data_IF_027925924115
#
_entry.id   IF_027925924115
#
_cell.length_a   1.000
_cell.length_b   1.000
_cell.length_c   1.000
_cell.angle_alpha   90.00
_cell.angle_beta   90.00
_cell.angle_gamma   90.00
#
_symmetry.space_group_name_H-M   'P 1'
#
loop_
_entity.id
_entity.type
_entity.pdbx_description
1 polymer ?
#
# COMPACT_ATOMS: atom_id res chain seq x y z
N UNK A 1 -4.40 24.76 -25.49
CA UNK A 1 -4.86 22.94 -26.25
C UNK A 1 -4.18 22.58 -25.27
N UNK A 2 -4.16 22.30 -24.20
CA UNK A 2 -3.36 21.60 -23.49
C UNK A 2 -3.58 19.72 -23.11
N UNK A 3 -2.92 19.38 -23.86
CA UNK A 3 -3.21 17.86 -24.35
C UNK A 3 -3.07 17.62 -22.33
N UNK A 4 -4.33 16.87 -21.99
CA UNK A 4 -3.96 16.15 -20.94
C UNK A 4 -3.25 14.99 -21.59
N UNK A 5 -2.44 14.44 -20.70
CA UNK A 5 -1.47 13.00 -21.12
C UNK A 5 -2.52 11.91 -20.92
N UNK A 6 -3.47 11.38 -21.56
CA UNK A 6 -4.25 10.61 -21.79
C UNK A 6 -3.11 9.27 -20.49
N UNK A 7 -4.05 8.86 -19.71
CA UNK A 7 -3.41 8.49 -18.42
C UNK A 7 -4.14 7.13 -19.15
N UNK A 8 -3.15 6.39 -19.57
CA UNK A 8 -3.20 4.85 -20.16
C UNK A 8 -4.17 4.11 -19.36
N UNK A 9 -4.97 2.97 -18.53
CA UNK A 9 -5.73 2.45 -17.74
C UNK A 9 -4.53 1.28 -17.55
N UNK A 10 -4.99 0.33 -16.46
CA UNK A 10 -3.30 -0.64 -16.27
C UNK A 10 -4.51 -2.16 -17.56
N UNK A 11 -3.07 -2.28 -17.90
CA UNK A 11 -2.61 -3.53 -18.87
C UNK A 11 -2.13 -4.95 -18.58
N UNK A 12 -2.19 -5.82 -19.58
CA UNK A 12 -1.11 -6.92 -18.50
C UNK A 12 -0.04 -6.84 -19.05
N UNK A 13 0.51 -6.00 -20.45
CA UNK A 13 1.80 -6.02 -20.73
C UNK A 13 2.32 -4.60 -19.63
N UNK A 14 1.65 -3.80 -18.73
CA UNK A 14 2.13 -2.60 -18.16
C UNK A 14 2.70 -2.69 -16.80
N UNK A 15 3.49 -3.39 -17.19
CA UNK A 15 4.27 -3.94 -15.61
C UNK A 15 5.61 -2.76 -15.69
N UNK A 16 6.01 -1.59 -14.69
CA UNK A 16 6.76 -1.04 -14.38
C UNK A 16 7.18 -1.72 -13.22
N UNK A 17 8.90 -1.80 -13.40
CA UNK A 17 9.81 -2.51 -13.10
C UNK A 17 10.44 -1.35 -12.45
N UNK A 18 10.71 -0.73 -10.72
CA UNK A 18 11.62 -0.20 -10.17
C UNK A 18 12.68 -0.66 -9.91
N UNK A 19 13.03 -1.64 -9.36
CA UNK A 19 14.66 -2.33 -8.91
C UNK A 19 13.90 -3.83 -8.78
N UNK A 20 15.15 -4.89 -9.74
CA UNK A 20 15.48 -6.21 -9.77
C UNK A 20 16.59 -6.33 -9.43
N UNK A 21 16.53 -7.62 -8.38
CA UNK A 21 17.33 -8.46 -7.90
C UNK A 21 17.47 -9.88 -8.01
N UNK A 22 18.30 -10.47 -7.59
CA UNK A 22 18.25 -12.09 -7.49
C UNK A 22 17.49 -12.90 -6.05
N UNK A 23 16.75 -11.79 -5.36
CA UNK A 23 16.00 -11.92 -4.09
C UNK A 23 14.58 -10.92 -4.36
N UNK A 24 14.68 -9.85 -4.83
CA UNK A 24 13.69 -9.05 -4.83
C UNK A 24 13.36 -8.06 -6.04
N UNK A 25 12.04 -8.23 -6.71
CA UNK A 25 11.68 -7.36 -7.51
C UNK A 25 10.76 -6.10 -6.78
N UNK A 26 10.68 -4.67 -7.31
CA UNK A 26 9.93 -3.98 -6.34
C UNK A 26 9.26 -3.22 -8.17
N UNK A 27 7.94 -3.54 -8.23
CA UNK A 27 7.13 -2.71 -9.18
C UNK A 27 6.27 -1.36 -8.58
N UNK A 28 5.89 -0.61 -9.82
CA UNK A 28 5.19 0.68 -9.31
C UNK A 28 3.49 -0.05 -10.03
N UNK A 29 3.27 -0.42 -8.45
CA UNK A 29 1.61 -0.48 -9.09
C UNK A 29 0.83 0.37 -9.50
N UNK A 30 0.11 0.10 -10.60
CA UNK A 30 -0.51 0.61 -11.50
C UNK A 30 -2.04 1.19 -10.30
N UNK A 31 -2.57 2.40 -10.29
CA UNK A 31 -3.68 2.86 -9.69
C UNK A 31 -4.67 1.81 -10.06
N UNK A 32 -5.94 1.46 -9.22
CA UNK A 32 -6.77 1.11 -9.83
C UNK A 32 -6.51 -0.45 -10.37
N UNK A 33 -5.42 -1.38 -9.79
CA UNK A 33 -5.51 -2.63 -9.85
C UNK A 33 -5.38 -3.22 -8.87
N UNK A 34 -5.78 -4.86 -8.52
CA UNK A 34 -5.73 -5.91 -7.62
C UNK A 34 -4.03 -6.34 -7.47
N UNK A 35 -3.68 -6.59 -6.02
CA UNK A 35 -2.19 -7.03 -6.30
C UNK A 35 -2.51 -8.50 -6.73
N UNK A 36 -3.83 -9.87 -6.08
CA UNK A 36 -3.96 -10.74 -6.57
C UNK A 36 -5.52 -10.58 -6.36
N UNK A 37 -5.69 -11.94 -7.31
CA UNK A 37 -7.57 -12.18 -7.10
C UNK A 37 -7.33 -14.11 -6.63
N UNK A 38 -8.52 -14.21 -6.35
CA UNK A 38 -8.89 -15.62 -6.15
C UNK A 38 -9.85 -16.12 -7.81
N UNK A 39 -10.39 -15.19 -7.97
CA UNK A 39 -11.71 -14.62 -8.83
C UNK A 39 -11.39 -14.81 -10.26
N UNK A 40 -11.64 -16.47 -11.04
CA UNK A 40 -10.80 -16.88 -12.14
C UNK A 40 -10.65 -15.70 -13.26
N UNK A 41 -12.13 -14.86 -13.44
CA UNK A 41 -12.49 -13.50 -14.47
C UNK A 41 -11.71 -12.75 -14.06
N UNK A 42 -11.06 -12.03 -12.51
CA UNK A 42 -10.09 -11.45 -12.64
C UNK A 42 -8.61 -11.30 -13.51
N UNK A 43 -8.66 -11.32 -14.45
CA UNK A 43 -7.32 -11.43 -15.62
C UNK A 43 -6.85 -10.21 -15.39
N UNK A 44 -7.20 -9.29 -14.67
CA UNK A 44 -5.71 -7.53 -14.20
C UNK A 44 -5.57 -7.31 -13.06
N UNK A 45 -4.43 -8.33 -12.60
CA UNK A 45 -3.89 -8.47 -11.24
C UNK A 45 -2.41 -8.10 -11.59
N UNK A 46 -1.74 -7.33 -10.33
CA UNK A 46 0.01 -7.21 -10.58
C UNK A 46 0.57 -8.42 -10.42
N UNK A 47 -0.10 -9.60 -9.92
CA UNK A 47 0.23 -11.12 -9.81
C UNK A 47 -0.18 -11.50 -11.32
N UNK A 48 -1.04 -11.19 -12.00
CA UNK A 48 -1.15 -11.55 -13.67
C UNK A 48 0.12 -10.93 -14.31
N UNK A 49 0.09 -9.34 -14.07
CA UNK A 49 1.47 -9.15 -15.17
C UNK A 49 2.35 -9.67 -14.69
N UNK A 50 3.12 -9.69 -13.74
CA UNK A 50 4.33 -10.61 -13.16
C UNK A 50 4.67 -11.79 -13.88
N UNK A 51 2.90 -12.55 -14.04
CA UNK A 51 3.33 -13.87 -14.68
C UNK A 51 3.47 -13.68 -16.31
N UNK A 52 2.81 -13.08 -16.80
CA UNK A 52 3.33 -12.58 -18.19
C UNK A 52 4.61 -11.99 -18.15
N UNK A 53 5.04 -11.48 -17.50
CA UNK A 53 6.46 -10.68 -17.54
C UNK A 53 7.93 -11.45 -17.35
N UNK A 54 7.08 -12.07 -16.38
CA UNK A 54 8.51 -13.12 -15.82
C UNK A 54 8.07 -15.02 -15.57
N UNK A 55 7.72 -15.12 -16.74
CA UNK A 55 7.02 -16.81 -16.64
C UNK A 55 7.97 -17.47 -16.11
N UNK A 56 9.28 -17.31 -15.93
CA UNK A 56 10.05 -18.76 -15.39
C UNK A 56 10.41 -18.24 -13.47
N UNK A 57 9.46 -17.16 -13.53
CA UNK A 57 8.88 -17.01 -11.93
C UNK A 57 7.99 -17.65 -11.51
N UNK A 58 6.94 -17.82 -12.30
CA UNK A 58 5.94 -18.10 -11.32
C UNK A 58 5.84 -19.85 -11.45
N UNK A 59 5.20 -20.21 -10.38
CA UNK A 59 4.83 -21.91 -10.21
C UNK A 59 3.55 -23.21 -10.54
N UNK A 60 3.93 -23.53 -11.64
CA UNK A 60 2.29 -23.76 -12.04
C UNK A 60 1.76 -24.57 -11.39
N UNK A 61 1.94 -25.08 -9.80
CA UNK A 61 1.98 -26.36 -9.02
C UNK A 61 0.98 -25.52 -8.34
N UNK A 62 0.69 -24.17 -8.00
CA UNK A 62 0.13 -23.67 -6.66
C UNK A 62 -0.76 -22.47 -7.81
N UNK A 63 -2.54 -22.48 -6.86
CA UNK A 63 -3.32 -22.45 -6.83
C UNK A 63 -3.24 -20.16 -7.64
N UNK A 64 -2.12 -19.98 -6.85
CA UNK A 64 -1.99 -18.84 -7.37
C UNK A 64 -0.75 -18.41 -8.18
N UNK A 65 0.09 -19.37 -8.74
CA UNK A 65 1.18 -18.97 -9.39
C UNK A 65 2.58 -18.89 -8.61
N UNK A 66 2.01 -19.04 -7.33
CA UNK A 66 2.55 -18.15 -5.84
C UNK A 66 2.14 -19.02 -4.97
N UNK A 67 2.98 -19.80 -4.03
CA UNK A 67 2.77 -19.96 -2.66
C UNK A 67 2.12 -18.69 -1.97
N UNK A 68 1.02 -18.47 -1.23
CA UNK A 68 0.62 -17.61 -0.06
C UNK A 68 0.49 -18.78 1.03
N UNK A 69 1.68 -18.32 1.76
CA UNK A 69 2.23 -19.02 3.14
C UNK A 69 2.72 -17.87 4.10
N UNK A 70 1.40 -17.90 4.98
CA UNK A 70 2.44 -17.37 6.17
C UNK A 70 3.24 -17.77 7.20
N UNK A 71 4.25 -17.71 7.43
CA UNK A 71 5.17 -18.49 7.90
C UNK A 71 5.01 -17.81 9.75
N UNK A 72 4.03 -19.07 10.22
CA UNK A 72 3.86 -19.12 11.37
C UNK A 72 5.31 -19.19 12.45
N UNK A 73 5.64 -18.51 12.95
CA UNK A 73 6.90 -18.75 13.72
C UNK A 73 6.04 -19.49 14.99
N UNK A 74 7.30 -20.98 15.11
CA UNK A 74 6.76 -22.32 16.66
C UNK A 74 7.09 -21.97 17.71
N UNK A 75 6.57 -21.63 19.02
CA UNK A 75 6.57 -21.99 20.00
C UNK A 75 6.35 -23.36 21.05
N UNK A 76 7.61 -24.35 20.77
CA UNK A 76 7.43 -25.54 21.70
C UNK A 76 6.66 -25.26 23.08
N UNK A 77 5.66 -26.44 23.17
CA UNK A 77 4.97 -26.99 24.00
C UNK A 77 3.43 -27.65 24.21
N UNK A 78 3.51 -28.51 24.56
CA UNK A 78 2.23 -29.09 24.20
C UNK A 78 0.85 -29.15 24.53
N UNK A 79 0.10 -29.39 24.28
CA UNK A 79 -1.52 -30.26 24.97
C UNK A 79 -2.58 -31.15 23.86
N UNK A 80 -2.24 -31.63 24.20
CA UNK A 80 -3.91 -32.56 22.76
C UNK A 80 -4.79 -31.82 23.02
N UNK A 81 -5.13 -32.03 21.87
CA UNK A 81 -7.03 -32.45 21.63
C UNK A 81 -7.87 -32.63 20.24
N UNK A 82 -8.40 -33.69 19.85
CA UNK A 82 -9.02 -33.51 19.12
C UNK A 82 -9.86 -33.15 17.45
N UNK A 83 -10.25 -34.15 16.94
CA UNK A 83 -10.31 -34.35 15.71
C UNK A 83 -10.94 -32.67 14.44
N UNK A 84 -9.34 -32.38 14.10
CA UNK A 84 -9.57 -31.81 12.84
C UNK A 84 -8.33 -32.10 12.20
N UNK A 85 -7.31 -32.99 12.60
CA UNK A 85 -6.22 -33.77 11.70
C UNK A 85 -6.40 -34.43 10.58
N UNK A 86 -6.70 -34.35 9.68
CA UNK A 86 -6.78 -35.11 8.28
C UNK A 86 -6.15 -33.80 7.20
N UNK A 87 -5.17 -32.98 7.29
CA UNK A 87 -4.36 -32.73 6.55
C UNK A 87 -3.08 -32.50 6.85
N UNK A 88 -2.58 -32.99 7.46
CA UNK A 88 -1.19 -33.23 8.41
C UNK A 88 -0.17 -34.38 7.76
N UNK A 89 -0.52 -34.98 6.89
CA UNK A 89 0.02 -36.77 6.81
C UNK A 89 0.55 -36.86 5.18
N UNK A 90 0.91 -35.57 4.45
CA UNK A 90 1.23 -35.95 3.14
C UNK A 90 2.56 -34.78 2.77
N UNK A 91 3.70 -34.73 4.01
CA UNK A 91 4.70 -34.01 3.89
C UNK A 91 6.00 -34.81 4.43
N UNK A 92 5.87 -36.10 4.82
CA UNK A 92 7.02 -36.57 5.67
C UNK A 92 7.53 -37.85 5.05
N UNK A 93 7.16 -38.10 3.72
CA UNK A 93 7.70 -39.15 2.73
C UNK A 93 8.16 -38.54 1.28
N UNK A 94 8.83 -38.43 0.92
CA UNK A 94 9.44 -38.16 -0.55
C UNK A 94 10.26 -36.93 -0.71
N UNK A 95 11.42 -36.54 -1.17
CA UNK A 95 12.50 -37.57 -1.34
C UNK A 95 13.78 -36.87 -1.57
N UNK A 96 14.82 -37.37 -1.32
CA UNK A 96 16.02 -36.74 -2.14
C UNK A 96 15.95 -36.86 -3.36
N UNK A 97 15.37 -36.26 -4.12
CA UNK A 97 15.23 -36.05 -5.22
C UNK A 97 16.27 -34.45 -5.86
N UNK A 98 16.82 -34.75 -6.58
CA UNK A 98 17.39 -33.24 -7.56
C UNK A 98 16.51 -32.20 -7.76
N UNK A 99 17.21 -30.98 -8.19
CA UNK A 99 16.82 -30.01 -8.06
C UNK A 99 15.73 -29.62 -8.81
N UNK A 100 14.41 -29.13 -8.27
CA UNK A 100 13.53 -28.33 -9.02
C UNK A 100 13.34 -26.99 -7.58
N UNK A 101 13.78 -25.88 -7.61
CA UNK A 101 12.92 -25.64 -6.64
C UNK A 101 11.91 -24.58 -7.77
N UNK A 102 10.90 -24.67 -7.37
CA UNK A 102 9.75 -24.18 -7.59
C UNK A 102 9.57 -22.49 -7.39
N UNK A 103 9.89 -21.92 -8.28
CA UNK A 103 10.06 -20.13 -8.15
C UNK A 103 8.83 -19.54 -7.94
N UNK A 104 9.15 -18.63 -6.11
CA UNK A 104 7.80 -18.49 -5.58
C UNK A 104 7.74 -16.85 -5.30
N UNK A 105 7.38 -16.26 -5.99
CA UNK A 105 7.02 -14.80 -5.92
C UNK A 105 6.18 -14.64 -4.63
N UNK A 106 6.52 -14.01 -3.59
CA UNK A 106 5.54 -13.17 -2.35
C UNK A 106 5.66 -11.80 -2.27
N UNK A 107 4.37 -11.25 -1.88
CA UNK A 107 4.03 -10.07 -2.04
C UNK A 107 4.63 -10.03 -0.65
N UNK A 108 5.75 -8.84 0.19
CA UNK A 108 6.33 -8.41 1.03
C UNK A 108 5.27 -7.88 2.22
N UNK A 109 4.22 -7.06 1.83
CA UNK A 109 3.35 -5.83 2.06
C UNK A 109 1.96 -6.07 0.80
N UNK A 110 1.33 -5.00 1.42
CA UNK A 110 0.00 -5.01 0.89
C UNK A 110 0.13 -2.98 0.56
N UNK A 111 -1.23 -2.99 -0.59
CA UNK A 111 -1.04 -1.59 -1.42
C UNK A 111 -2.87 -1.58 -1.65
N UNK A 112 -3.43 -0.67 -1.58
CA UNK A 112 -4.62 -0.76 -1.65
C UNK A 112 -5.21 -0.42 -3.05
N UNK A 113 -6.37 -0.98 -3.83
CA UNK A 113 -6.49 -1.10 -4.77
C UNK A 113 -6.50 0.20 -5.98
N UNK A 114 -6.93 1.14 -5.43
CA UNK A 114 -6.96 2.30 -6.17
C UNK A 114 -5.42 3.14 -6.14
N UNK A 115 -4.43 2.82 -4.90
CA UNK A 115 -3.29 3.25 -4.29
C UNK A 115 -2.10 2.64 -5.51
N UNK A 116 -1.67 3.64 -6.19
CA UNK A 116 -0.31 3.09 -6.80
C UNK A 116 0.72 3.41 -6.44
N UNK A 117 2.16 2.73 -7.20
CA UNK A 117 3.64 2.61 -5.96
C UNK A 117 4.05 1.55 -5.75
N UNK A 118 5.28 1.65 -5.28
CA UNK A 118 6.19 0.84 -5.30
C UNK A 118 5.27 -0.26 -3.73
N UNK A 119 5.38 -1.42 -4.94
CA UNK A 119 5.32 -3.05 -4.32
C UNK A 119 6.45 -3.67 -4.58
N UNK A 120 6.57 -4.53 -3.01
CA UNK A 120 7.88 -5.47 -3.02
C UNK A 120 7.34 -6.52 -3.40
N UNK A 121 8.30 -7.48 -4.03
CA UNK A 121 7.74 -9.19 -4.59
C UNK A 121 9.75 -9.54 -4.01
N UNK A 122 9.22 -10.61 -2.93
CA UNK A 122 10.13 -11.48 -2.61
C UNK A 122 10.31 -12.52 -4.07
N UNK A 123 11.44 -12.78 -4.48
CA UNK A 123 11.79 -13.73 -5.33
C UNK A 123 12.07 -15.47 -4.66
N UNK A 124 12.29 -15.62 -3.56
CA UNK A 124 12.46 -17.10 -2.76
C UNK A 124 11.61 -17.03 -1.07
N UNK A 125 11.86 -17.97 -0.65
CA UNK A 125 11.54 -18.31 1.05
C UNK A 125 12.25 -17.50 1.88
N UNK A 126 13.71 -17.08 1.84
CA UNK A 126 14.81 -16.49 2.48
C UNK A 126 14.25 -15.10 2.49
N UNK A 127 14.07 -14.16 0.82
CA UNK A 127 13.85 -13.32 0.75
C UNK A 127 12.77 -12.64 1.64
N UNK A 128 11.48 -13.24 1.18
CA UNK A 128 10.40 -13.47 1.77
C UNK A 128 10.40 -13.21 3.51
N UNK A 129 10.82 -14.09 3.98
CA UNK A 129 11.38 -14.40 5.17
C UNK A 129 12.04 -13.14 6.31
N UNK A 130 13.25 -12.28 5.55
CA UNK A 130 13.86 -11.19 5.17
C UNK A 130 12.66 -10.12 5.55
N UNK A 131 12.04 -9.82 4.26
CA UNK A 131 11.01 -8.80 4.44
C UNK A 131 9.83 -8.73 5.43
N UNK A 132 9.40 -9.80 5.42
CA UNK A 132 8.63 -10.06 7.06
C UNK A 132 9.14 -9.51 7.89
N UNK A 133 10.14 -9.93 8.47
CA UNK A 133 10.71 -9.54 9.58
C UNK A 133 10.72 -8.12 9.89
N UNK A 134 11.57 -7.55 8.89
CA UNK A 134 11.42 -5.73 8.37
C UNK A 134 10.14 -5.49 8.78
N UNK A 135 8.92 -5.51 8.09
CA UNK A 135 7.53 -5.60 8.35
C UNK A 135 7.23 -5.51 9.33
N UNK A 136 7.27 -6.80 10.29
CA UNK A 136 7.02 -6.86 11.75
C UNK A 136 7.88 -6.04 12.90
N UNK A 137 8.88 -5.79 12.54
CA UNK A 137 10.33 -5.38 13.08
C UNK A 137 10.18 -3.66 13.04
N UNK A 138 8.92 -3.05 12.19
CA UNK A 138 8.58 -1.41 11.69
C UNK A 138 10.33 -1.35 11.30
N UNK A 139 11.05 -1.76 10.81
CA UNK A 139 12.23 -1.54 10.25
C UNK A 139 11.88 -0.43 8.86
N UNK A 140 10.95 -0.95 8.27
CA UNK A 140 10.42 -0.23 6.65
C UNK A 140 10.11 1.00 6.81
N UNK A 141 10.81 1.73 5.94
CA UNK A 141 10.28 2.86 5.42
C UNK A 141 9.51 3.34 4.92
N UNK A 142 8.76 4.09 4.63
CA UNK A 142 7.47 4.27 3.97
C UNK A 142 7.42 6.09 3.64
N UNK A 143 6.79 6.28 2.01
CA UNK A 143 6.55 7.31 1.90
C UNK A 143 5.51 7.55 0.91
N UNK A 144 4.44 8.54 0.91
CA UNK A 144 3.21 8.70 -0.34
C UNK A 144 3.41 10.13 0.06
N UNK A 145 3.14 10.09 -1.64
CA UNK A 145 2.72 11.59 -2.49
C UNK A 145 1.25 10.89 -2.42
N UNK A 146 0.40 12.52 -1.81
CA UNK A 146 -1.17 12.59 -2.13
C UNK A 146 -1.09 14.32 -2.36
N UNK A 147 -2.81 14.17 -3.49
CA UNK A 147 -3.43 15.69 -3.57
C UNK A 147 -4.50 15.34 -2.08
N UNK A 148 -4.12 16.91 -1.42
CA UNK A 148 -5.50 16.50 -0.27
C UNK A 148 -6.23 17.49 -0.83
N UNK A 149 -7.53 17.24 -0.83
CA UNK A 149 -9.04 18.37 -0.38
C UNK A 149 -9.05 19.00 0.46
N UNK A 150 -9.20 19.93 0.55
CA UNK A 150 -9.30 21.41 1.52
C UNK A 150 -7.34 21.38 1.82
N UNK A 151 -7.42 22.28 1.90
CA UNK A 151 -6.25 23.33 2.57
C UNK A 151 -5.90 22.62 3.91
N UNK A 152 -4.85 22.52 4.68
CA UNK A 152 -5.22 21.92 5.94
C UNK A 152 -5.53 23.86 6.78
N UNK A 153 -5.87 24.52 6.01
CA UNK A 153 -5.96 26.18 6.00
C UNK A 153 -6.90 26.21 6.91
N UNK A 154 -8.28 25.77 7.15
CA UNK A 154 -9.30 25.76 8.35
C UNK A 154 -8.20 26.64 9.21
N UNK A 155 -7.13 26.13 9.55
CA UNK A 155 -5.89 26.30 10.49
C UNK A 155 -5.36 27.74 10.40
N UNK A 156 -4.99 27.95 9.00
CA UNK A 156 -4.72 29.26 8.80
C UNK A 156 -5.72 29.89 8.88
N UNK A 157 -6.82 30.30 8.39
CA UNK A 157 -7.41 31.09 8.55
C UNK A 157 -8.05 31.54 9.88
N UNK A 158 -7.83 30.64 10.98
CA UNK A 158 -8.16 30.97 12.30
C UNK A 158 -6.75 32.22 12.49
N UNK A 159 -5.40 31.51 12.30
CA UNK A 159 -4.55 32.60 12.46
C UNK A 159 -4.79 33.96 11.76
N UNK A 160 -4.76 34.01 10.58
CA UNK A 160 -4.78 35.44 9.40
C UNK A 160 -5.87 35.99 9.98
N UNK A 161 -7.21 35.40 10.46
CA UNK A 161 -8.43 36.92 10.88
C UNK A 161 -8.05 37.28 12.38
N UNK A 162 -6.92 36.72 13.27
CA UNK A 162 -6.17 37.21 14.26
C UNK A 162 -4.92 38.22 13.72
N UNK A 163 -4.78 38.54 12.42
CA UNK A 163 -3.50 39.40 12.40
C UNK A 163 -3.80 40.39 11.15
N UNK A 164 -5.44 40.59 10.85
CA UNK A 164 -5.36 42.27 10.25
C UNK A 164 -4.85 41.88 8.38
N UNK A 165 -4.72 40.91 7.81
CA UNK A 165 -4.40 41.23 6.38
C UNK A 165 -4.71 41.13 5.59
N UNK A 166 -5.02 42.48 4.54
CA UNK A 166 -5.85 42.60 3.76
C UNK A 166 -6.79 41.98 2.69
N UNK A 167 -7.71 41.37 2.12
CA UNK A 167 -8.12 40.54 1.25
C UNK A 167 -7.44 39.97 0.09
N UNK A 168 -6.69 39.25 -0.72
CA UNK A 168 -6.43 39.15 -2.12
C UNK A 168 -7.48 39.17 -2.77
N UNK A 169 -6.78 40.41 -4.35
CA UNK A 169 -7.78 40.26 -5.13
C UNK A 169 -7.46 38.87 -5.84
N UNK A 170 -8.99 39.03 -6.52
CA UNK A 170 -8.93 37.62 -7.36
C UNK A 170 -8.20 37.09 -8.41
N UNK A 171 -8.31 35.95 -8.38
CA UNK A 171 -7.59 34.97 -8.76
C UNK A 171 -7.66 35.10 -10.35
N UNK A 172 -6.35 35.32 -11.01
CA UNK A 172 -6.18 35.12 -12.79
C UNK A 172 -5.90 33.62 -12.99
N UNK A 173 -6.08 32.84 -13.81
CA UNK A 173 -5.63 31.04 -14.36
C UNK A 173 -4.20 31.05 -14.11
N UNK A 174 -3.77 30.22 -13.33
CA UNK A 174 -2.29 30.17 -13.25
C UNK A 174 -1.47 31.16 -12.96
N UNK A 175 -0.65 31.01 -11.66
CA UNK A 175 0.13 31.73 -11.30
C UNK A 175 0.91 31.05 -9.92
N UNK A 176 1.55 30.14 -10.10
CA UNK A 176 2.63 29.68 -9.23
C UNK A 176 3.54 30.70 -8.35
N UNK A 177 2.95 31.50 -6.93
CA UNK A 177 3.84 32.23 -6.12
C UNK A 177 3.62 31.21 -4.73
N UNK A 178 4.68 31.28 -4.23
CA UNK A 178 4.83 31.04 -3.01
C UNK A 178 5.99 29.24 -2.72
N UNK A 179 7.37 30.07 -2.32
CA UNK A 179 7.99 28.63 -1.19
C UNK A 179 7.12 28.76 -0.19
N UNK A 180 6.31 27.68 -0.10
CA UNK A 180 6.10 27.44 1.07
C UNK A 180 7.56 26.90 2.17
N UNK A 181 7.37 28.15 3.13
CA UNK A 181 8.18 27.45 3.84
C UNK A 181 7.97 25.91 4.78
N UNK A 182 8.46 24.95 4.54
CA UNK A 182 8.27 23.38 4.84
C UNK A 182 7.26 23.19 5.90
N UNK A 183 5.57 23.12 5.94
CA UNK A 183 4.90 22.97 6.66
C UNK A 183 5.11 21.55 7.19
N UNK A 184 5.40 21.17 7.97
CA UNK A 184 5.86 19.92 8.71
C UNK A 184 4.58 19.52 9.92
N UNK A 185 3.67 18.88 9.80
CA UNK A 185 2.79 18.55 10.71
C UNK A 185 2.15 16.98 11.16
N UNK A 186 2.88 16.61 12.49
CA UNK A 186 2.01 14.86 12.83
C UNK A 186 0.81 14.82 13.16
N UNK A 187 0.28 14.37 12.63
CA UNK A 187 -0.75 13.42 12.58
C UNK A 187 -0.95 12.07 13.64
N UNK A 188 -1.31 12.64 14.64
CA UNK A 188 -1.70 11.53 16.28
C UNK A 188 -2.84 11.14 16.62
N UNK A 189 -3.73 10.42 15.76
CA UNK A 189 -4.88 9.87 15.90
C UNK A 189 -5.03 8.50 15.55
N UNK A 190 -5.79 7.38 16.89
CA UNK A 190 -5.99 5.89 17.07
C UNK A 190 -6.59 5.85 15.69
N UNK A 191 -6.12 4.93 15.08
CA UNK A 191 -7.28 4.50 14.20
C UNK A 191 -7.65 3.49 14.20
N UNK A 192 -9.21 2.99 14.27
CA UNK A 192 -10.04 1.64 14.67
C UNK A 192 -10.90 1.10 13.54
N UNK A 193 -11.40 -0.01 13.73
CA UNK A 193 -12.35 -0.70 12.56
C UNK A 193 -13.76 0.40 12.73
N UNK A 194 -14.36 0.17 12.20
CA UNK A 194 -15.88 1.17 11.72
C UNK A 194 -16.76 -0.16 11.53
N UNK A 195 -17.40 -0.15 12.60
CA UNK A 195 -18.71 -1.51 12.56
C UNK A 195 -19.93 -0.98 12.47
N UNK A 196 -20.41 0.30 11.91
CA UNK A 196 -21.33 1.04 11.50
C UNK A 196 -22.38 -0.12 10.83
N UNK A 197 -23.61 -0.01 10.39
CA UNK A 197 -24.73 -0.69 9.35
C UNK A 197 -23.89 0.18 8.09
N UNK A 198 -24.19 -0.32 7.12
CA UNK A 198 -23.96 0.35 5.62
C UNK A 198 -22.65 0.12 5.12
N UNK A 199 -21.29 0.30 5.85
CA UNK A 199 -20.21 0.41 5.57
C UNK A 199 -19.45 1.07 3.67
N UNK A 200 -19.94 2.33 4.15
CA UNK A 200 -18.85 2.89 3.05
C UNK A 200 -17.18 3.13 3.60
N UNK A 201 -16.93 3.46 4.72
CA UNK A 201 -15.43 3.57 5.34
C UNK A 201 -15.40 2.25 6.01
N UNK A 202 -14.21 1.64 5.73
CA UNK A 202 -13.64 0.45 6.58
C UNK A 202 -12.95 1.06 8.19
N UNK A 203 -12.43 2.02 8.01
CA UNK A 203 -12.03 2.70 8.84
C UNK A 203 -11.80 4.12 9.68
N UNK A 204 -11.79 4.05 10.96
CA UNK A 204 -12.13 5.56 11.44
C UNK A 204 -11.62 5.94 12.79
N UNK A 205 -11.52 7.10 12.82
CA UNK A 205 -10.65 7.99 14.42
C UNK A 205 -11.20 7.25 15.52
N UNK A 206 -10.51 7.07 16.62
CA UNK A 206 -10.81 7.03 18.11
C UNK A 206 -11.84 8.15 18.12
N UNK A 207 -13.05 7.48 19.17
CA UNK A 207 -14.23 8.66 19.78
C UNK A 207 -15.28 9.14 18.19
N UNK A 208 -14.83 8.15 17.48
CA UNK A 208 -16.56 8.21 16.31
C UNK A 208 -17.31 6.89 16.83
N UNK A 209 -18.47 7.07 16.59
CA UNK A 209 -19.56 5.90 16.42
C UNK A 209 -19.07 4.95 16.06
N UNK A 210 -19.02 3.78 16.36
CA UNK A 210 -18.70 2.30 15.78
C UNK A 210 -17.32 2.08 15.58
N UNK A 211 -16.79 2.94 16.58
CA UNK A 211 -14.82 2.83 16.11
C UNK A 211 -14.63 1.93 17.32
N UNK A 212 -13.74 0.84 16.91
CA UNK A 212 -13.76 -0.59 17.53
C UNK A 212 -11.85 -0.89 17.41
N UNK A 213 -11.62 -1.51 18.62
CA UNK A 213 -9.60 -1.80 18.51
C UNK A 213 -8.72 -0.24 18.46
N UNK A 214 -9.14 0.99 18.28
CA UNK A 214 -8.74 1.55 18.31
C UNK A 214 -6.69 1.20 18.34
N UNK A 215 -6.04 1.46 17.41
CA UNK A 215 -4.13 1.47 17.59
C UNK A 215 -3.92 2.93 17.40
N UNK A 216 -2.72 2.81 18.52
CA UNK A 216 -1.81 4.07 17.87
C UNK A 216 -1.23 4.35 16.17
N UNK A 217 -1.18 5.88 15.93
CA UNK A 217 -1.35 5.66 14.67
C UNK A 217 -1.06 6.92 14.05
N UNK A 218 0.41 7.21 13.50
CA UNK A 218 1.10 8.39 13.56
C UNK A 218 1.80 8.57 12.28
N UNK A 219 1.61 9.50 11.63
CA UNK A 219 1.74 9.85 10.08
C UNK A 219 2.46 11.47 10.15
N UNK A 220 3.57 11.53 9.67
CA UNK A 220 4.28 12.98 9.25
C UNK A 220 3.90 13.10 8.29
N UNK A 221 2.84 14.73 7.61
CA UNK A 221 2.47 15.38 6.44
C UNK A 221 3.64 16.17 6.68
N UNK A 222 4.26 16.70 5.40
CA UNK A 222 4.99 17.83 4.74
C UNK A 222 3.84 18.60 3.46
N UNK A 223 3.53 19.55 3.71
CA UNK A 223 3.39 20.37 2.45
C UNK A 223 4.21 20.58 1.97
N UNK A 224 4.01 20.10 0.42
CA UNK A 224 5.19 20.64 -0.60
C UNK A 224 4.44 21.61 -1.26
N UNK A 225 3.57 21.84 -1.73
CA UNK A 225 2.62 22.37 -2.59
C UNK A 225 1.31 22.96 -2.68
N UNK A 226 0.76 24.12 -2.75
CA UNK A 226 -0.39 24.62 -2.96
C UNK A 226 -0.91 24.79 -4.49
N UNK A 227 -2.14 24.69 -4.83
CA UNK A 227 -2.29 24.61 -5.90
C UNK A 227 -3.74 24.06 -6.53
N UNK A 228 -4.40 24.25 -7.60
CA UNK A 228 -5.96 23.57 -8.11
C UNK A 228 -5.69 22.50 -9.09
N UNK A 229 -6.57 21.31 -8.50
CA UNK A 229 -6.62 20.16 -9.35
C UNK A 229 -8.26 20.07 -10.14
N UNK A 230 -8.31 20.20 -11.33
CA UNK A 230 -10.18 20.12 -11.97
C UNK A 230 -10.54 21.37 -11.65
N UNK A 231 -9.74 22.91 -11.04
CA UNK A 231 -10.56 23.87 -10.87
C UNK A 231 -10.85 23.86 -9.31
N UNK A 232 -10.04 22.70 -8.57
CA UNK A 232 -10.49 22.89 -6.95
C UNK A 232 -9.25 23.60 -6.58
N UNK A 233 -9.53 23.78 -4.78
CA UNK A 233 -8.16 23.84 -3.73
C UNK A 233 -7.57 22.84 -3.79
N UNK A 234 -6.49 22.44 -3.87
CA UNK A 234 -5.49 20.83 -2.95
C UNK A 234 -4.29 21.00 -2.69
N UNK A 235 -4.00 20.57 -1.85
CA UNK A 235 -2.48 20.84 -1.25
C UNK A 235 -1.83 19.15 -1.45
N UNK A 236 -0.59 19.48 -2.21
CA UNK A 236 0.17 18.60 -2.86
C UNK A 236 0.94 18.09 -1.16
N UNK A 237 0.90 16.73 -0.50
CA UNK A 237 1.84 16.86 0.78
C UNK A 237 2.03 14.87 0.28
N UNK A 238 3.79 15.49 1.28
CA UNK A 238 3.99 13.98 1.48
C UNK A 238 3.64 13.34 2.57
N UNK A 239 3.89 12.18 2.81
CA UNK A 239 2.96 11.49 3.97
C UNK A 239 3.63 10.16 4.57
N UNK A 240 4.27 10.51 5.65
CA UNK A 240 5.41 9.51 5.89
C UNK A 240 4.72 8.73 6.98
N UNK A 241 4.15 7.70 6.90
CA UNK A 241 3.67 6.90 8.05
C UNK A 241 4.54 6.40 9.24
N UNK A 242 4.87 6.44 10.90
CA UNK A 242 5.70 5.99 11.37
C UNK A 242 5.29 4.51 12.10
N UNK A 243 4.05 4.32 11.83
CA UNK A 243 3.05 3.06 12.72
C UNK A 243 2.87 1.89 11.31
#
# INVERSE_FOLDING_TARGET
MECAVAMEPASLENLHVLYQSTHFIVVNKHWDIRIDSKMWYEKQTVQSQLRHRFPELADPGTYYGFSAGILKSNPARGIRYSSKMAQRALWSIGDACNGVTSPLCRFCHQLDFSTSGALCVALNKAAAGRAYRCFKDRLVTKAYLALVCRTPFAIILSLLSALSLNPIPSPRPWQLRGSVEKLKTTLDFAIGKNTSQGKTHMMCIEGTDGCENPKPCQTELTVLEYGLYDGDPVTKVLLQPLT
#
